data_IF_670485438449
#
_entry.id   IF_670485438449
#
_cell.length_a   1.000
_cell.length_b   1.000
_cell.length_c   1.000
_cell.angle_alpha   90.00
_cell.angle_beta   90.00
_cell.angle_gamma   90.00
#
_symmetry.space_group_name_H-M   'P 1'
#
loop_
_entity.id
_entity.type
_entity.pdbx_description
1 polymer ?
#
# COMPACT_ATOMS: atom_id res chain seq x y z
N UNK A 1 1.15 22.48 15.31
CA UNK A 1 -0.11 21.89 14.85
C UNK A 1 -0.17 20.90 15.28
N UNK A 2 -0.96 19.50 15.34
CA UNK A 2 -0.52 18.27 15.18
C UNK A 2 -1.31 17.67 14.30
N UNK A 3 -0.92 16.50 14.02
CA UNK A 3 -0.33 15.18 13.13
C UNK A 3 -0.95 14.25 13.80
N UNK A 4 -2.58 14.06 13.16
CA UNK A 4 -3.27 12.32 12.81
C UNK A 4 -2.61 11.63 12.31
N UNK A 5 -2.63 10.43 13.28
CA UNK A 5 -2.31 8.88 13.01
C UNK A 5 -3.41 7.86 12.80
N UNK A 6 -3.83 7.31 12.08
CA UNK A 6 -5.07 7.02 11.99
C UNK A 6 -4.99 6.01 11.44
N UNK A 7 -6.12 4.70 10.91
CA UNK A 7 -5.69 3.50 10.29
C UNK A 7 -6.85 3.95 8.94
N UNK A 8 -6.74 3.22 7.70
CA UNK A 8 -7.70 3.92 6.23
C UNK A 8 -9.00 3.72 6.90
N UNK A 9 -9.44 2.88 7.60
CA UNK A 9 -10.71 2.39 7.55
C UNK A 9 -11.00 3.54 8.38
N UNK A 10 -10.32 4.12 9.74
CA UNK A 10 -11.03 5.49 10.77
C UNK A 10 -11.11 6.56 9.66
N UNK A 11 -10.22 6.86 8.98
CA UNK A 11 -10.21 7.78 7.91
C UNK A 11 -11.13 8.50 6.84
N UNK A 12 -12.01 7.12 6.90
CA UNK A 12 -13.54 7.00 5.65
C UNK A 12 -13.93 8.43 6.44
N UNK A 13 -14.61 8.77 5.28
CA UNK A 13 -15.50 10.18 5.29
C UNK A 13 -14.92 11.11 6.06
N UNK A 14 -13.63 11.37 6.42
CA UNK A 14 -12.38 12.62 6.58
C UNK A 14 -11.66 12.68 5.49
N UNK A 15 -11.25 14.28 5.60
CA UNK A 15 -9.86 14.49 4.27
C UNK A 15 -9.04 15.75 4.95
N UNK A 16 -7.97 15.37 4.60
CA UNK A 16 -6.69 16.63 4.74
C UNK A 16 -5.98 16.98 3.82
N UNK A 17 -5.73 18.20 3.89
CA UNK A 17 -4.68 18.95 2.83
C UNK A 17 -3.57 17.68 2.53
N UNK A 18 -2.79 17.67 3.28
CA UNK A 18 -1.71 16.66 2.77
C UNK A 18 -1.79 15.50 3.44
N UNK A 19 -1.45 14.13 3.16
CA UNK A 19 -1.71 12.83 3.43
C UNK A 19 -0.63 11.72 3.13
N UNK A 20 0.20 11.06 4.22
CA UNK A 20 1.02 10.13 3.93
C UNK A 20 0.36 8.77 4.10
N UNK A 21 0.13 7.49 3.02
CA UNK A 21 -0.09 6.45 3.00
C UNK A 21 1.35 5.39 3.65
N UNK A 22 1.11 4.88 4.24
CA UNK A 22 2.70 4.41 4.95
C UNK A 22 2.44 2.72 4.39
N UNK A 23 3.55 2.31 4.34
CA UNK A 23 3.33 1.15 4.60
C UNK A 23 2.86 0.28 2.94
N UNK A 24 2.91 0.50 2.09
CA UNK A 24 2.14 0.30 0.66
C UNK A 24 3.22 -0.91 0.10
N UNK A 25 3.30 -2.10 1.12
CA UNK A 25 3.80 -2.98 0.58
C UNK A 25 3.38 -4.09 0.46
N UNK A 26 4.03 -4.93 -1.03
CA UNK A 26 3.41 -6.19 -1.12
C UNK A 26 3.10 -7.45 0.29
N UNK A 27 2.25 -7.71 0.52
CA UNK A 27 2.37 -8.54 2.04
C UNK A 27 1.76 -7.93 3.10
N UNK A 28 1.84 -6.49 2.93
CA UNK A 28 1.11 -5.45 4.35
C UNK A 28 0.17 -4.54 3.96
N UNK A 29 0.20 -3.98 2.76
CA UNK A 29 -1.22 -3.98 1.78
C UNK A 29 -0.67 -3.39 0.27
N UNK A 30 -1.26 -4.14 -0.43
CA UNK A 30 -2.47 -5.52 -0.07
C UNK A 30 -2.01 -6.22 0.95
N UNK A 31 -2.98 -6.53 2.27
CA UNK A 31 -2.91 -7.42 3.22
C UNK A 31 -2.79 -9.19 2.65
N UNK A 32 -1.45 -10.05 2.68
CA UNK A 32 -1.16 -11.39 2.71
C UNK A 32 -2.15 -12.31 1.84
N UNK A 33 -3.15 -11.92 3.13
CA UNK A 33 -4.23 -13.04 3.25
C UNK A 33 -5.25 -12.42 1.84
N UNK A 34 -5.93 -11.40 1.45
CA UNK A 34 -6.36 -11.02 0.35
C UNK A 34 -5.39 -11.65 -0.91
N UNK A 35 -4.43 -11.27 -0.86
CA UNK A 35 -3.73 -11.94 -1.97
C UNK A 35 -3.54 -13.36 -2.26
N UNK A 36 -3.58 -14.57 -0.71
CA UNK A 36 -3.64 -15.63 -1.14
C UNK A 36 -4.88 -15.83 -1.63
N UNK A 37 -6.12 -15.99 -0.97
CA UNK A 37 -7.31 -15.71 -1.43
C UNK A 37 -7.65 -15.18 -2.76
N UNK A 38 -6.71 -14.37 -3.87
CA UNK A 38 -7.36 -13.37 -4.49
C UNK A 38 -8.48 -13.35 -4.61
N UNK A 39 -8.94 -12.21 -3.05
CA UNK A 39 -10.01 -11.25 -2.49
C UNK A 39 -9.35 -9.73 -2.82
N UNK A 40 -8.81 -9.35 -3.20
CA UNK A 40 -8.49 -7.79 -3.77
C UNK A 40 -9.70 -6.84 -3.91
N UNK A 41 -10.47 -7.04 -4.08
CA UNK A 41 -11.60 -5.85 -3.94
C UNK A 41 -11.60 -5.10 -2.99
N UNK A 42 -11.65 -5.62 -2.02
CA UNK A 42 -11.86 -4.56 -0.39
C UNK A 42 -10.30 -4.36 -0.58
N UNK A 43 -9.18 -4.55 -0.62
CA UNK A 43 -7.87 -4.15 -0.12
C UNK A 43 -7.55 -2.86 -1.42
N UNK A 44 -8.16 -2.99 -3.08
CA UNK A 44 -8.31 -1.86 -3.85
C UNK A 44 -8.96 -0.47 -3.20
N UNK A 45 -10.37 -0.86 -2.51
CA UNK A 45 -11.46 -0.31 -2.30
C UNK A 45 -10.73 0.95 -1.06
N UNK A 46 -9.96 -0.20 -0.29
CA UNK A 46 -9.13 0.64 0.89
C UNK A 46 -8.38 1.39 0.46
N UNK A 47 -7.31 1.11 -0.37
CA UNK A 47 -6.65 1.95 -0.70
C UNK A 47 -6.77 2.84 -1.78
N UNK A 48 -7.93 2.95 -2.45
CA UNK A 48 -8.50 4.23 -3.37
C UNK A 48 -9.30 5.22 -1.69
N UNK A 49 -9.65 4.78 -1.00
CA UNK A 49 -10.10 5.36 -0.26
C UNK A 49 -8.65 6.26 0.63
N UNK A 50 -8.33 5.36 0.89
CA UNK A 50 -6.42 5.93 1.49
C UNK A 50 -6.27 6.94 0.55
N UNK A 51 -5.96 7.14 -0.76
CA UNK A 51 -5.70 8.03 -1.66
C UNK A 51 -6.56 9.55 -1.50
N UNK A 52 -7.83 8.95 -1.60
CA UNK A 52 -8.89 10.14 -1.89
C UNK A 52 -8.95 11.06 -0.05
N UNK A 53 -8.45 10.35 0.79
CA UNK A 53 -8.72 11.26 1.90
C UNK A 53 -7.12 12.48 1.35
N UNK A 54 -6.42 12.60 0.46
CA UNK A 54 -5.92 13.83 0.47
C UNK A 54 -6.45 14.63 -0.43
N UNK A 55 -6.43 16.03 -0.36
CA UNK A 55 -6.88 17.09 -1.11
C UNK A 55 -6.03 17.66 -1.80
N UNK A 56 -4.51 17.97 -1.38
CA UNK A 56 -3.51 18.80 -2.01
C UNK A 56 -2.43 17.93 -2.64
N UNK A 57 -2.05 17.17 -1.78
CA UNK A 57 -0.57 16.38 -2.03
C UNK A 57 -0.74 15.36 -1.28
N UNK A 58 -0.50 14.15 -2.23
CA UNK A 58 -0.20 12.99 -1.74
C UNK A 58 0.93 12.59 -1.65
N UNK A 59 1.09 11.88 -0.32
CA UNK A 59 2.58 11.01 -0.17
C UNK A 59 2.47 9.25 -0.09
N UNK A 60 2.88 8.62 -0.78
CA UNK A 60 2.99 7.06 -0.74
C UNK A 60 4.57 6.39 0.04
N UNK A 61 4.37 5.54 0.80
CA UNK A 61 5.50 5.08 1.09
C UNK A 61 5.74 3.88 0.74
N UNK A 62 6.71 3.14 0.31
CA UNK A 62 7.08 1.88 0.10
C UNK A 62 8.73 1.40 0.23
N UNK A 63 8.66 0.22 0.80
CA UNK A 63 10.16 -0.42 1.15
C UNK A 63 10.90 -0.42 -0.25
N UNK A 64 11.78 -0.10 0.10
CA UNK A 64 13.51 -0.45 -1.06
C UNK A 64 13.49 -1.97 -0.98
N UNK A 65 13.21 -2.84 -0.02
CA UNK A 65 13.73 -4.16 0.85
C UNK A 65 12.71 -5.43 -0.77
N UNK A 66 13.81 -6.24 -0.78
CA UNK A 66 13.88 -6.83 -1.91
C UNK A 66 12.85 -7.57 -2.04
N UNK A 67 11.89 -7.49 -3.02
CA UNK A 67 10.34 -8.34 -3.65
C UNK A 67 10.62 -9.90 -3.10
N UNK A 68 12.04 -10.42 -2.79
CA UNK A 68 12.22 -11.65 -2.04
C UNK A 68 12.54 -11.59 -0.66
N UNK A 69 12.74 -10.14 0.12
CA UNK A 69 12.70 -10.54 1.55
C UNK A 69 11.00 -11.05 1.82
N UNK A 70 9.94 -10.04 1.22
CA UNK A 70 8.85 -10.23 2.06
C UNK A 70 8.43 -11.32 1.81
N UNK A 71 8.55 -12.63 0.88
CA UNK A 71 8.40 -14.10 0.45
C UNK A 71 9.24 -14.71 1.59
N UNK A 72 10.06 -14.20 2.34
CA UNK A 72 10.95 -15.16 3.44
C UNK A 72 10.39 -14.02 5.01
N UNK A 73 10.19 -13.21 5.58
CA UNK A 73 9.28 -12.84 6.28
C UNK A 73 7.90 -13.25 6.58
N UNK A 74 7.37 -13.47 5.99
CA UNK A 74 6.25 -14.76 6.02
C UNK A 74 6.54 -16.27 6.36
N UNK A 75 6.70 -15.95 7.63
CA UNK A 75 6.61 -17.42 8.05
C UNK A 75 5.63 -17.99 8.09
N UNK A 76 4.85 -18.43 7.06
CA UNK A 76 3.74 -19.07 6.63
C UNK A 76 4.59 -19.62 5.19
N UNK A 77 5.84 -20.04 5.29
CA UNK A 77 6.54 -20.65 3.65
C UNK A 77 5.75 -21.98 3.69
N UNK A 78 4.97 -21.41 2.17
CA UNK A 78 5.32 -22.20 0.94
C UNK A 78 5.74 -21.84 -0.33
N UNK A 79 6.98 -21.84 -0.73
CA UNK A 79 7.04 -20.97 -1.73
C UNK A 79 6.01 -21.31 -3.00
N UNK A 80 4.82 -20.44 -3.32
CA UNK A 80 4.36 -20.87 -4.75
C UNK A 80 4.93 -20.23 -5.56
N UNK A 81 4.82 -20.49 -6.74
CA UNK A 81 5.75 -20.54 -8.13
C UNK A 81 4.40 -19.74 -9.17
N UNK A 82 4.02 -19.19 -7.69
CA UNK A 82 2.72 -17.94 -9.14
C UNK A 82 3.43 -16.60 -8.72
N UNK A 83 3.48 -16.04 -9.97
CA UNK A 83 3.41 -14.80 -11.00
C UNK A 83 2.56 -14.20 -10.14
N UNK A 84 3.65 -12.58 -9.57
CA UNK A 84 3.39 -11.78 -9.39
C UNK A 84 2.19 -11.27 -7.92
N UNK A 85 2.67 -11.04 -7.17
CA UNK A 85 2.39 -10.34 -6.09
C UNK A 85 1.91 -9.12 -6.47
N UNK A 86 0.54 -9.15 -6.18
CA UNK A 86 0.06 -7.39 -6.79
C UNK A 86 0.77 -6.11 -5.78
N UNK A 87 1.39 -5.20 -6.34
CA UNK A 87 1.84 -4.55 -5.96
C UNK A 87 0.59 -2.93 -6.57
N UNK A 88 0.32 -2.28 -5.23
CA UNK A 88 -0.53 -1.65 -5.89
C UNK A 88 0.26 -0.25 -6.17
N UNK A 89 1.31 0.13 -5.74
CA UNK A 89 2.48 0.96 -6.36
C UNK A 89 3.06 0.63 -8.04
N UNK A 90 2.77 -0.61 -8.61
CA UNK A 90 2.81 -0.65 -9.72
C UNK A 90 1.94 -0.70 -10.52
N UNK A 91 0.91 -0.59 -10.21
CA UNK A 91 -0.49 -0.17 -10.80
C UNK A 91 -0.99 1.12 -10.87
N UNK A 92 -0.24 2.34 -10.68
CA UNK A 92 -0.53 3.34 -10.44
C UNK A 92 0.55 3.59 -11.88
N UNK A 93 -0.15 4.72 -12.70
CA UNK A 93 0.55 5.11 -13.97
C UNK A 93 1.75 5.96 -13.60
N UNK A 94 2.67 5.57 -14.28
CA UNK A 94 3.95 6.59 -14.10
C UNK A 94 4.14 7.98 -14.13
N UNK A 95 3.05 7.87 -15.16
CA UNK A 95 3.27 9.78 -15.21
C UNK A 95 2.60 10.48 -13.90
N UNK A 96 1.88 10.08 -13.35
CA UNK A 96 0.87 10.81 -12.33
C UNK A 96 1.91 10.64 -11.52
N UNK A 97 3.27 9.91 -11.09
CA UNK A 97 3.33 9.95 -9.42
C UNK A 97 5.37 10.33 -9.79
N UNK A 98 6.09 11.07 -9.11
CA UNK A 98 7.37 11.37 -8.93
C UNK A 98 7.74 10.52 -7.71
N UNK A 99 8.80 9.78 -8.60
CA UNK A 99 9.88 8.96 -7.40
C UNK A 99 10.80 9.15 -6.70
N UNK A 100 10.59 9.20 -5.57
CA UNK A 100 11.85 9.52 -4.58
C UNK A 100 12.21 8.58 -3.81
N UNK A 101 14.00 8.31 -3.53
CA UNK A 101 14.94 7.38 -3.25
C UNK A 101 15.16 8.10 -1.96
N UNK A 102 14.23 8.04 -0.81
CA UNK A 102 14.90 8.38 0.42
C UNK A 102 15.76 7.53 1.19
N UNK A 103 16.88 8.22 1.95
CA UNK A 103 17.87 7.69 2.42
C UNK A 103 18.31 7.92 3.41
#
# INVERSE_FOLDING_TARGET
>A
GKVTLTTVHQAKGLEWKVVFVIGVNPGDFPHFLALKDNSLDEEERLFYVAITRAKDILYVTHSVLSRNDYTSYSTYGKKSNSTVDRDFIQDIPPYLVEFWRVR
#
